data_IF_739696453038
#
_entry.id   IF_739696453038
#
_cell.length_a   1.000
_cell.length_b   1.000
_cell.length_c   1.000
_cell.angle_alpha   90.00
_cell.angle_beta   90.00
_cell.angle_gamma   90.00
#
_symmetry.space_group_name_H-M   'P 1'
#
loop_
_entity.id
_entity.type
_entity.pdbx_description
1 polymer ?
#
# COMPACT_ATOMS: atom_id res chain seq x y z
N UNK A 1 -6.09 -12.31 -4.15
CA UNK A 1 -5.93 -11.66 -2.24
C UNK A 1 -5.88 -12.85 -1.79
N UNK A 2 -7.24 -13.70 -1.39
CA UNK A 2 -7.71 -14.80 -0.79
C UNK A 2 -6.60 -15.71 -0.61
N UNK A 3 -5.75 -16.09 -2.18
CA UNK A 3 -5.01 -17.10 -2.17
C UNK A 3 -3.77 -16.77 -1.58
N UNK A 4 -3.53 -15.29 -1.83
CA UNK A 4 -2.14 -15.01 -1.11
C UNK A 4 -1.98 -14.56 0.80
N UNK A 5 -3.60 -14.77 1.23
CA UNK A 5 -3.00 -14.47 2.64
C UNK A 5 -2.62 -15.98 3.44
N UNK A 6 -2.84 -17.26 2.09
CA UNK A 6 -2.09 -18.35 3.35
C UNK A 6 -0.87 -17.84 3.67
N UNK A 7 -0.11 -18.11 4.58
CA UNK A 7 0.98 -18.18 4.80
C UNK A 7 1.75 -19.39 4.24
N UNK A 8 2.83 -19.82 4.54
CA UNK A 8 3.70 -21.20 4.79
C UNK A 8 3.20 -21.71 5.79
N UNK A 9 3.00 -21.31 6.88
CA UNK A 9 2.54 -22.00 7.96
C UNK A 9 1.29 -22.42 8.08
N UNK A 10 0.30 -21.46 7.26
CA UNK A 10 -0.95 -21.88 7.25
C UNK A 10 -1.65 -23.19 6.17
N UNK A 11 -0.79 -23.21 5.11
CA UNK A 11 -0.09 -24.61 4.22
C UNK A 11 0.09 -25.79 4.57
N UNK A 12 1.14 -25.53 5.83
CA UNK A 12 1.65 -26.77 6.26
C UNK A 12 0.60 -27.18 7.51
N UNK A 13 -0.23 -26.47 8.13
CA UNK A 13 -1.37 -26.88 9.08
C UNK A 13 -2.29 -27.23 8.35
N UNK A 14 -2.84 -27.16 7.17
CA UNK A 14 -3.63 -27.58 6.13
C UNK A 14 -3.15 -29.12 6.06
N UNK A 15 -1.90 -29.10 5.49
CA UNK A 15 -1.47 -30.30 5.08
C UNK A 15 -1.90 -31.39 6.11
N UNK A 16 -0.89 -31.06 7.17
CA UNK A 16 -0.91 -31.88 8.34
C UNK A 16 -1.97 -32.59 8.97
N UNK A 17 -3.29 -31.73 8.76
CA UNK A 17 -4.72 -32.35 9.19
C UNK A 17 -5.10 -33.53 8.39
N UNK A 18 -4.31 -33.70 7.14
CA UNK A 18 -5.11 -34.24 5.53
C UNK A 18 -4.11 -36.16 6.52
N UNK A 19 -3.45 -35.78 7.52
CA UNK A 19 -2.78 -37.17 8.00
C UNK A 19 -2.09 -38.30 7.32
N UNK A 20 -1.65 -37.95 5.91
CA UNK A 20 -0.91 -38.45 5.03
C UNK A 20 0.15 -39.37 5.74
N UNK A 21 -0.04 -40.85 5.29
CA UNK A 21 0.76 -42.14 5.48
C UNK A 21 2.58 -41.80 5.41
N UNK A 22 2.55 -41.07 4.21
CA UNK A 22 3.92 -40.93 3.73
C UNK A 22 4.51 -39.49 3.94
N UNK A 23 5.35 -39.49 4.86
CA UNK A 23 5.83 -38.24 4.59
C UNK A 23 6.41 -37.62 3.35
N UNK A 24 7.20 -38.34 2.65
CA UNK A 24 7.71 -38.01 1.33
C UNK A 24 6.21 -37.23 0.70
N UNK A 25 5.30 -38.32 0.79
CA UNK A 25 3.80 -37.55 -0.01
C UNK A 25 3.38 -36.27 0.59
N UNK A 26 3.28 -36.05 2.06
CA UNK A 26 2.81 -35.01 2.46
C UNK A 26 4.02 -33.61 2.24
N UNK A 27 5.06 -33.65 1.79
CA UNK A 27 5.98 -32.83 2.09
C UNK A 27 6.33 -32.52 0.23
N UNK A 28 5.60 -33.41 -0.45
CA UNK A 28 5.59 -32.78 -1.81
C UNK A 28 4.50 -32.10 -1.85
N UNK A 29 3.36 -32.52 -1.40
CA UNK A 29 2.07 -32.12 -1.30
C UNK A 29 2.31 -30.55 -0.93
N UNK A 30 2.79 -30.14 0.01
CA UNK A 30 2.79 -29.01 0.78
C UNK A 30 3.83 -27.60 -0.07
N UNK A 31 4.84 -28.03 -1.04
CA UNK A 31 5.74 -27.54 -1.76
C UNK A 31 4.58 -27.41 -3.18
N UNK A 32 3.82 -28.59 -3.84
CA UNK A 32 2.88 -28.38 -5.31
C UNK A 32 2.22 -26.96 -4.50
N UNK A 33 1.76 -27.12 -3.16
CA UNK A 33 0.65 -26.09 -2.95
C UNK A 33 1.50 -24.63 -2.83
N UNK A 34 2.51 -24.55 -2.27
CA UNK A 34 3.11 -23.48 -2.10
C UNK A 34 3.49 -22.97 -3.53
N UNK A 35 3.79 -23.35 -4.31
CA UNK A 35 4.70 -23.12 -5.63
C UNK A 35 3.21 -22.90 -7.21
N UNK A 36 1.97 -23.39 -6.32
CA UNK A 36 0.89 -22.92 -6.83
C UNK A 36 0.01 -21.29 -6.26
N UNK A 37 0.30 -21.68 -4.99
CA UNK A 37 -0.12 -20.27 -4.78
C UNK A 37 0.84 -19.15 -5.33
N UNK A 38 2.42 -19.33 -5.39
CA UNK A 38 3.21 -18.49 -6.23
C UNK A 38 3.19 -17.78 -7.12
N UNK A 39 2.77 -18.82 -8.06
CA UNK A 39 2.85 -19.08 -9.30
C UNK A 39 1.39 -18.03 -9.49
N UNK A 40 0.02 -18.18 -8.93
CA UNK A 40 -1.15 -17.10 -8.94
C UNK A 40 -0.40 -16.20 -8.36
N UNK A 41 -0.21 -16.01 -7.19
CA UNK A 41 0.21 -14.52 -7.24
C UNK A 41 0.75 -13.71 -8.05
N UNK A 42 2.24 -14.34 -8.32
CA UNK A 42 2.76 -13.66 -9.33
C UNK A 42 1.89 -13.06 -10.65
N UNK A 43 1.34 -14.45 -11.16
CA UNK A 43 0.46 -13.77 -12.37
C UNK A 43 -0.54 -12.69 -12.65
N UNK A 44 -1.19 -12.80 -11.21
CA UNK A 44 -2.00 -11.42 -10.76
C UNK A 44 -1.26 -9.87 -10.46
N UNK A 45 -0.68 -10.23 -9.66
CA UNK A 45 0.75 -8.82 -9.33
C UNK A 45 1.07 -8.32 -10.23
N UNK A 46 1.39 -9.31 -11.45
CA UNK A 46 2.45 -8.52 -12.20
C UNK A 46 1.30 -7.54 -13.49
N UNK A 47 -0.59 -7.88 -12.95
CA UNK A 47 -1.52 -7.17 -13.98
C UNK A 47 -1.92 -6.33 -13.17
N UNK A 48 -1.87 -6.21 -11.61
CA UNK A 48 -2.75 -5.23 -10.75
C UNK A 48 -1.65 -4.72 -10.02
N UNK A 49 -2.23 -3.60 -9.59
CA UNK A 49 -1.27 -2.85 -8.43
C UNK A 49 -1.61 -3.43 -7.32
N UNK A 50 -0.87 -4.27 -6.81
CA UNK A 50 -0.75 -5.03 -5.46
C UNK A 50 -0.73 -4.14 -4.62
N UNK A 51 -1.06 -3.05 -3.85
CA UNK A 51 -1.29 -2.38 -2.72
C UNK A 51 -2.56 -2.31 -2.57
N UNK A 52 -2.73 -2.63 -1.09
CA UNK A 52 -3.66 -3.03 0.10
C UNK A 52 -3.65 -2.62 1.24
N UNK A 53 -4.35 -2.51 2.24
CA UNK A 53 -4.72 -2.34 3.81
C UNK A 53 -4.53 -1.16 3.88
N UNK A 54 -4.63 0.55 3.34
CA UNK A 54 -4.21 1.47 3.33
C UNK A 54 -5.08 2.19 4.59
N UNK A 55 -4.29 2.88 5.43
CA UNK A 55 -4.77 3.38 6.39
C UNK A 55 -3.78 4.79 6.48
N UNK A 56 -4.56 5.77 7.43
CA UNK A 56 -3.52 7.33 7.45
C UNK A 56 -3.12 7.01 9.33
N UNK A 57 -1.98 7.21 9.12
CA UNK A 57 -1.58 7.47 10.43
C UNK A 57 -0.68 8.59 10.75
N UNK A 58 -0.61 9.56 11.96
CA UNK A 58 -0.03 10.65 12.32
C UNK A 58 1.19 10.26 12.79
N UNK A 59 2.59 10.68 11.94
CA UNK A 59 3.47 10.44 12.24
C UNK A 59 4.22 11.54 13.42
N UNK A 60 4.05 11.32 15.07
CA UNK A 60 4.60 12.19 15.44
C UNK A 60 5.96 11.94 15.64
N UNK A 61 6.75 12.99 16.05
CA UNK A 61 8.45 12.89 15.70
C UNK A 61 8.75 11.93 16.53
N UNK A 62 9.36 11.02 16.12
CA UNK A 62 10.37 9.72 16.63
C UNK A 62 11.57 10.26 16.65
N UNK A 63 12.40 11.10 17.01
CA UNK A 63 13.71 11.40 17.25
C UNK A 63 14.36 10.29 16.93
N UNK A 64 14.75 9.79 16.02
CA UNK A 64 15.57 8.55 15.73
C UNK A 64 17.20 9.13 16.14
N UNK A 65 18.06 9.06 16.80
CA UNK A 65 19.29 9.05 17.36
C UNK A 65 20.38 9.46 15.88
N UNK A 66 19.73 9.66 14.62
CA UNK A 66 20.88 9.76 13.69
C UNK A 66 20.68 10.91 13.30
N UNK A 67 19.61 12.16 13.53
CA UNK A 67 19.95 13.85 13.31
C UNK A 67 18.50 13.61 11.69
N UNK A 68 18.08 12.48 11.19
CA UNK A 68 17.44 12.36 10.08
C UNK A 68 15.97 12.93 10.65
N UNK A 69 15.27 14.24 10.51
CA UNK A 69 13.96 14.52 10.78
C UNK A 69 13.22 13.84 9.97
N UNK A 70 12.60 12.63 10.66
CA UNK A 70 11.09 11.92 10.30
C UNK A 70 9.82 13.27 9.50
N UNK A 71 9.48 13.39 8.32
CA UNK A 71 8.84 14.40 8.33
C UNK A 71 7.09 14.14 8.99
N UNK A 72 7.30 15.55 9.77
CA UNK A 72 6.37 15.68 11.09
C UNK A 72 5.13 15.34 9.69
N UNK A 73 3.41 15.10 10.17
CA UNK A 73 2.37 15.25 9.75
C UNK A 73 2.13 13.42 9.70
N UNK A 74 0.80 13.81 8.62
CA UNK A 74 0.18 12.37 8.58
C UNK A 74 0.32 11.91 7.28
N UNK A 75 0.54 10.57 7.21
CA UNK A 75 1.16 9.79 6.12
C UNK A 75 0.12 8.35 5.58
N UNK A 76 -0.18 8.51 4.39
CA UNK A 76 -1.07 7.61 4.26
C UNK A 76 0.23 6.23 4.31
N UNK A 77 -0.22 5.15 4.62
CA UNK A 77 0.50 3.67 4.24
C UNK A 77 -0.31 2.53 4.24
N UNK A 78 0.77 1.87 3.22
CA UNK A 78 0.07 0.84 2.69
C UNK A 78 0.60 -0.16 3.04
N UNK A 79 0.18 -1.47 2.37
CA UNK A 79 0.84 -2.67 2.14
C UNK A 79 1.25 -3.20 0.99
N UNK A 80 2.44 -3.55 0.85
CA UNK A 80 2.45 -3.87 -0.91
C UNK A 80 2.11 -5.48 -0.39
N UNK A 81 1.44 -6.04 -1.56
CA UNK A 81 1.41 -7.58 -1.27
C UNK A 81 2.10 -8.63 -1.62
N UNK A 82 2.67 -7.97 -2.89
CA UNK A 82 3.98 -8.71 -3.40
C UNK A 82 4.96 -8.97 -2.76
N UNK A 83 5.61 -7.94 -1.94
CA UNK A 83 6.52 -7.87 -1.16
C UNK A 83 6.42 -8.72 -0.10
N UNK A 84 5.05 -8.55 1.04
CA UNK A 84 4.92 -9.24 2.08
C UNK A 84 4.16 -10.79 1.74
N UNK A 85 4.04 -10.83 0.91
CA UNK A 85 3.89 -12.56 0.12
C UNK A 85 5.06 -13.12 -0.26
N UNK A 86 6.47 -12.22 -0.41
CA UNK A 86 7.54 -13.06 -0.97
C UNK A 86 8.07 -12.73 -2.35
N UNK A 87 7.49 -11.87 -3.20
CA UNK A 87 7.05 -12.54 -4.61
C UNK A 87 8.00 -11.58 -5.15
N UNK A 88 8.07 -10.35 -4.61
CA UNK A 88 9.23 -9.42 -4.60
C UNK A 88 9.81 -8.55 -3.98
N UNK A 89 11.21 -7.96 -3.91
CA UNK A 89 11.92 -7.43 -2.92
C UNK A 89 11.22 -6.19 -2.79
N UNK A 90 11.63 -6.06 -2.07
CA UNK A 90 11.00 -4.60 -1.29
C UNK A 90 12.44 -3.53 -1.77
N UNK A 91 13.42 -3.40 -1.65
CA UNK A 91 14.24 -2.87 -1.77
C UNK A 91 14.05 -2.56 -3.29
N UNK A 92 13.37 -3.25 -4.45
CA UNK A 92 13.47 -2.72 -6.08
C UNK A 92 12.34 -1.99 -6.73
N UNK A 93 11.41 -1.65 -5.37
CA UNK A 93 10.35 -0.94 -5.71
C UNK A 93 10.23 0.26 -5.44
N UNK A 94 9.72 1.27 -6.06
CA UNK A 94 9.34 2.07 -5.90
C UNK A 94 8.11 2.84 -6.21
N UNK A 95 7.58 3.88 -5.06
CA UNK A 95 5.83 4.09 -5.09
C UNK A 95 6.02 5.76 -6.06
N UNK A 96 5.22 5.64 -7.16
CA UNK A 96 4.73 7.20 -7.31
C UNK A 96 3.56 7.62 -7.37
N UNK A 97 3.29 8.72 -6.58
CA UNK A 97 1.86 8.87 -6.52
C UNK A 97 1.94 10.70 -6.84
N UNK A 98 0.31 10.90 -6.71
CA UNK A 98 0.15 11.66 -7.38
C UNK A 98 -1.42 12.57 -6.53
N UNK A 99 -1.68 13.78 -5.98
CA UNK A 99 -2.69 14.31 -5.16
C UNK A 99 -3.69 14.74 -6.18
N UNK A 100 -4.93 14.50 -6.20
CA UNK A 100 -5.97 14.84 -7.24
C UNK A 100 -7.09 15.22 -6.40
N UNK A 101 -7.56 16.72 -6.50
CA UNK A 101 -8.50 17.17 -5.97
C UNK A 101 -9.64 17.57 -7.04
N UNK A 102 -10.92 17.08 -7.18
CA UNK A 102 -11.87 17.82 -7.68
C UNK A 102 -11.62 17.36 -9.71
N UNK A 103 -11.02 16.21 -9.65
CA UNK A 103 -10.12 15.82 -10.78
C UNK A 103 -9.07 16.59 -11.44
N UNK A 104 -8.55 17.80 -11.04
CA UNK A 104 -7.24 18.29 -10.82
C UNK A 104 -6.16 17.68 -9.99
N UNK A 105 -4.91 17.64 -10.97
CA UNK A 105 -4.17 17.26 -10.02
C UNK A 105 -3.45 18.70 -9.00
N UNK A 106 -2.68 18.28 -8.00
CA UNK A 106 -2.20 18.88 -6.60
C UNK A 106 -0.92 18.30 -6.79
N UNK A 107 -0.04 19.96 -7.28
CA UNK A 107 1.13 19.41 -7.39
C UNK A 107 1.64 18.84 -8.15
N UNK A 108 3.31 18.25 -8.34
CA UNK A 108 3.37 17.48 -9.14
C UNK A 108 3.60 16.00 -8.52
N UNK A 109 4.12 14.92 -10.10
CA UNK A 109 3.87 13.41 -9.88
C UNK A 109 5.54 13.35 -8.59
N UNK A 110 5.35 13.02 -7.34
CA UNK A 110 6.42 12.47 -6.49
C UNK A 110 6.71 10.91 -6.12
N UNK A 111 7.94 10.55 -5.90
CA UNK A 111 8.01 9.30 -5.61
C UNK A 111 8.54 8.74 -3.88
N UNK A 112 8.63 7.80 -3.53
CA UNK A 112 8.81 7.57 -2.34
C UNK A 112 9.16 5.94 -2.36
N UNK A 113 10.42 5.64 -1.62
CA UNK A 113 11.19 3.48 -1.60
C UNK A 113 10.45 3.28 -0.10
N UNK A 114 9.20 3.35 -0.13
CA UNK A 114 8.73 2.91 1.46
C UNK A 114 7.07 3.03 1.74
N UNK A 115 6.51 2.38 2.07
CA UNK A 115 4.91 2.19 2.06
C UNK A 115 4.72 3.28 2.51
N UNK A 116 4.94 4.31 2.41
CA UNK A 116 4.09 5.75 3.54
C UNK A 116 4.63 6.80 2.15
N UNK A 117 3.19 7.58 2.33
CA UNK A 117 2.95 9.10 1.34
C UNK A 117 2.81 9.85 2.40
N UNK A 118 3.60 10.56 2.57
CA UNK A 118 3.29 11.98 3.08
C UNK A 118 1.96 12.74 3.06
N UNK A 119 1.14 13.03 3.22
CA UNK A 119 0.20 13.62 3.04
C UNK A 119 0.39 15.33 2.72
N UNK A 120 1.04 15.65 2.05
CA UNK A 120 1.56 17.24 2.02
C UNK A 120 1.96 17.67 0.12
N UNK A 121 2.02 18.36 -0.02
CA UNK A 121 2.40 19.18 -1.18
C UNK A 121 3.19 20.03 -0.99
N UNK A 122 4.17 19.97 -1.37
CA UNK A 122 5.53 20.97 -1.41
C UNK A 122 5.44 21.43 0.09
N UNK A 123 5.54 20.45 0.74
CA UNK A 123 5.72 20.33 2.58
C UNK A 123 4.88 21.08 2.86
N UNK A 124 3.76 21.49 2.56
CA UNK A 124 2.41 22.13 3.26
C UNK A 124 1.71 20.80 3.36
N UNK A 125 0.83 21.17 3.97
CA UNK A 125 -0.25 19.65 4.49
C UNK A 125 -0.77 20.01 4.10
N UNK A 126 -2.02 19.32 3.64
CA UNK A 126 -3.23 19.14 2.48
C UNK A 126 -4.04 19.63 3.26
N UNK A 127 -4.38 19.44 4.54
CA UNK A 127 -5.16 20.28 5.83
C UNK A 127 -5.58 22.05 5.45
N UNK A 128 -4.13 22.48 5.91
CA UNK A 128 -3.84 23.94 5.19
C UNK A 128 -4.12 24.10 3.89
N UNK A 129 -3.90 23.36 2.98
CA UNK A 129 -4.46 23.90 1.86
C UNK A 129 -5.34 23.44 1.08
N UNK A 130 -6.64 22.74 1.97
CA UNK A 130 -8.00 22.69 1.72
C UNK A 130 -8.55 23.89 2.64
N UNK A 131 -7.84 23.91 3.86
CA UNK A 131 -8.73 25.52 4.43
C UNK A 131 -7.99 26.75 3.53
N UNK A 132 -6.97 26.84 2.43
CA UNK A 132 -7.02 28.11 2.13
C UNK A 132 -7.34 28.12 0.59
N UNK A 133 -7.90 26.97 0.37
CA UNK A 133 -9.08 26.99 -0.79
C UNK A 133 -10.65 26.86 -0.19
N UNK A 134 -11.17 27.34 0.99
CA UNK A 134 -12.40 27.78 1.23
C UNK A 134 -12.81 26.24 1.93
N UNK A 135 -12.59 24.84 1.70
CA UNK A 135 -12.99 23.59 1.96
C UNK A 135 -13.00 23.63 3.23
N UNK A 136 -14.21 23.91 4.06
CA UNK A 136 -14.84 23.19 5.06
C UNK A 136 -15.94 22.38 5.71
N UNK A 137 -16.58 21.52 4.39
CA UNK A 137 -17.68 20.76 4.22
C UNK A 137 -16.35 19.34 4.23
N UNK A 138 -16.77 17.92 5.52
CA UNK A 138 -15.94 16.88 4.71
C UNK A 138 -16.33 16.23 3.61
N UNK A 139 -17.32 16.22 2.93
CA UNK A 139 -17.46 15.92 1.47
C UNK A 139 -16.38 17.18 0.64
N UNK A 140 -16.14 18.02 0.77
CA UNK A 140 -15.34 18.87 -0.21
C UNK A 140 -14.00 18.65 0.44
N UNK A 141 -13.22 17.73 1.35
CA UNK A 141 -12.36 17.74 1.57
C UNK A 141 -11.76 16.10 1.23
N UNK A 142 -11.99 15.90 0.81
CA UNK A 142 -11.79 14.39 -0.26
C UNK A 142 -10.69 14.20 -1.16
N UNK A 143 -9.51 14.27 -1.14
CA UNK A 143 -8.38 13.95 -1.82
C UNK A 143 -8.31 12.95 -2.25
N UNK A 144 -7.74 12.42 -3.63
CA UNK A 144 -7.78 11.50 -4.63
C UNK A 144 -5.75 11.37 -4.59
N UNK A 145 -5.73 10.24 -4.14
CA UNK A 145 -4.10 9.81 -4.22
C UNK A 145 -4.22 8.80 -5.03
N UNK A 146 -3.19 9.26 -6.59
CA UNK A 146 -3.19 8.07 -7.03
C UNK A 146 -1.90 7.42 -7.01
N UNK A 147 -1.58 5.72 -6.66
CA UNK A 147 -0.38 5.58 -6.39
C UNK A 147 -0.59 4.08 -7.80
N UNK A 148 0.90 4.50 -8.01
CA UNK A 148 1.89 3.20 -8.99
C UNK A 148 2.74 2.87 -8.65
N UNK A 149 2.95 1.46 -8.47
CA UNK A 149 4.24 0.73 -7.96
C UNK A 149 5.38 0.35 -9.27
N UNK A 150 6.32 1.24 -9.16
CA UNK A 150 7.43 1.25 -10.24
C UNK A 150 8.45 0.09 -9.85
N UNK A 151 8.76 -0.82 -10.51
CA UNK A 151 9.87 -2.10 -10.57
C UNK A 151 10.57 -2.10 -11.67
N UNK A 152 11.99 -1.69 -11.79
CA UNK A 152 12.59 -1.74 -13.04
C UNK A 152 12.24 -0.79 -13.73
N UNK A 153 11.67 -0.81 -14.73
CA UNK A 153 11.31 0.19 -16.09
C UNK A 153 9.20 -0.35 -16.40
N UNK A 154 9.00 -0.78 -15.67
CA UNK A 154 7.89 -1.03 -15.63
C UNK A 154 6.94 -0.35 -14.06
N UNK A 155 5.70 0.03 -14.82
CA UNK A 155 4.90 0.51 -13.65
C UNK A 155 3.42 0.26 -14.28
N UNK A 156 2.72 -0.14 -12.62
CA UNK A 156 1.62 -0.85 -13.01
C UNK A 156 0.25 0.51 -13.30
N UNK A 157 -0.94 -0.58 -13.50
CA UNK A 157 -1.88 0.56 -13.14
C UNK A 157 -2.12 1.48 -11.88
N UNK A 158 -2.60 2.65 -11.73
CA UNK A 158 -3.39 3.29 -10.60
C UNK A 158 -4.49 2.48 -9.57
N UNK A 159 -3.81 2.52 -8.35
CA UNK A 159 -4.80 2.45 -7.15
C UNK A 159 -5.03 3.66 -6.63
N UNK A 160 -6.27 3.82 -6.70
CA UNK A 160 -6.73 5.28 -6.66
C UNK A 160 -7.46 5.31 -4.91
N UNK A 161 -6.67 6.14 -4.20
CA UNK A 161 -6.79 6.18 -2.89
C UNK A 161 -7.84 7.37 -2.49
N UNK A 162 -8.74 7.01 -1.54
CA UNK A 162 -9.74 8.76 -1.36
C UNK A 162 -9.29 8.57 0.54
N UNK A 163 -8.80 10.05 0.24
CA UNK A 163 -8.71 10.31 1.81
C UNK A 163 -9.41 11.51 2.02
N UNK A 164 -10.15 12.02 3.61
CA UNK A 164 -10.88 12.31 3.61
C UNK A 164 -9.64 13.04 4.81
N UNK A 165 -9.70 14.74 4.70
CA UNK A 165 -8.83 15.55 5.90
C UNK A 165 -9.70 16.24 6.20
N UNK A 166 -10.36 15.69 7.49
CA UNK A 166 -11.28 16.98 8.34
C UNK A 166 -10.57 17.63 8.82
N UNK A 167 -11.28 19.28 9.14
CA UNK A 167 -10.68 20.26 9.74
C UNK A 167 -10.86 19.55 11.41
N UNK A 168 -10.09 20.07 12.31
CA UNK A 168 -9.44 19.88 13.82
C UNK A 168 -9.73 18.13 14.13
N UNK A 169 -9.52 17.44 13.37
CA UNK A 169 -9.64 15.64 13.12
C UNK A 169 -8.77 14.73 12.45
N UNK A 170 -8.26 13.78 12.50
CA UNK A 170 -6.91 12.85 11.91
C UNK A 170 -7.64 12.41 10.70
N UNK A 171 -6.71 12.47 9.47
CA UNK A 171 -7.45 11.85 8.37
C UNK A 171 -7.67 10.77 8.30
N UNK A 172 -8.34 10.16 7.33
CA UNK A 172 -8.57 8.75 7.22
C UNK A 172 -9.11 8.58 5.88
N UNK A 173 -9.06 7.46 5.14
CA UNK A 173 -9.11 6.35 4.20
C UNK A 173 -10.79 6.17 4.28
N UNK A 174 -11.42 6.66 2.98
CA UNK A 174 -12.76 6.51 2.90
C UNK A 174 -13.19 5.40 1.61
N UNK A 175 -12.39 5.11 0.80
CA UNK A 175 -12.66 4.25 -0.23
C UNK A 175 -11.14 4.41 -1.31
N UNK A 176 -11.13 3.24 -1.81
CA UNK A 176 -10.18 2.63 -2.91
C UNK A 176 -10.99 2.02 -4.09
N UNK A 177 -10.27 2.72 -4.97
CA UNK A 177 -10.55 2.68 -6.54
C UNK A 177 -9.28 1.71 -7.29
N UNK A 178 -9.52 0.99 -7.87
CA UNK A 178 -8.44 -0.16 -9.16
C UNK A 178 -9.23 0.08 -10.42
N UNK A 179 -7.82 0.89 -11.12
CA UNK A 179 -7.98 1.10 -12.52
C UNK A 179 -7.61 -0.70 -13.49
#
# INVERSE_FOLDING_TARGET
KIVMSFSDADLRAIVETAQISTPAAEAHLLEVLQARRDKIGRYWFDRINPLDRFSVVDSSAVVTGQGRSAPMGAQLRFDDLAVTGGLAAGETRRYIYQFVLDGEALGAVRSVDSSRVPLDVDGRALGTILDARGRTSPDDRVVRVDLRTVQGDETSAATQVYVVVPTGAPARVVGVGRL
#
